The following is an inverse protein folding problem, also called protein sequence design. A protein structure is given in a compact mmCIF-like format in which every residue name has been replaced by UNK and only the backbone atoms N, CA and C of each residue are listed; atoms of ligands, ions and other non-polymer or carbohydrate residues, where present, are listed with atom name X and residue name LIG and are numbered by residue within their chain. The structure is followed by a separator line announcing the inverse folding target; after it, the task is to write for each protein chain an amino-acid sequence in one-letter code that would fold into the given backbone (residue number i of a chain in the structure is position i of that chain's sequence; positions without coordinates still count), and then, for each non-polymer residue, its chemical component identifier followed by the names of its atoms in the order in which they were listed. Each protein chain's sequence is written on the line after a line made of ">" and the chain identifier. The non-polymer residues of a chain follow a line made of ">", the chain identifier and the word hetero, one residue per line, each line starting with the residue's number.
data_IF_771302887096
#
_entry.id   IF_771302887096
#
_cell.length_a   1.000
_cell.length_b   1.000
_cell.length_c   1.000
_cell.angle_alpha   90.00
_cell.angle_beta   90.00
_cell.angle_gamma   90.00
#
_symmetry.space_group_name_H-M   'P 1'
#
loop_
_entity.id
_entity.type
_entity.pdbx_description
1 polymer ?
#
# COMPACT_ATOMS: atom_id res chain seq x y z
N UNK A 1 20.46 -3.25 -4.51
CA UNK A 1 19.88 -1.83 -4.98
C UNK A 1 19.01 -1.26 -3.96
N UNK A 2 18.85 -0.20 -2.84
CA UNK A 2 17.98 0.42 -2.69
C UNK A 2 16.95 0.90 -3.61
N UNK A 3 15.89 1.06 -3.23
CA UNK A 3 15.31 2.19 -4.05
C UNK A 3 14.74 2.93 -3.72
N UNK A 4 14.84 4.39 -4.45
CA UNK A 4 14.45 6.01 -4.13
C UNK A 4 13.49 5.62 -3.33
N UNK A 5 13.36 6.59 -2.20
CA UNK A 5 12.06 6.91 -1.13
C UNK A 5 10.96 7.96 -1.69
N UNK A 6 9.62 7.07 -1.70
CA UNK A 6 8.47 8.25 -2.09
C UNK A 6 8.23 8.23 -0.77
N UNK A 7 8.56 9.55 -0.49
CA UNK A 7 7.69 9.59 1.66
C UNK A 7 5.93 10.53 1.15
N UNK A 8 5.44 10.21 1.82
CA UNK A 8 3.81 10.19 2.07
C UNK A 8 3.73 10.92 3.21
N UNK A 9 2.62 11.76 3.53
CA UNK A 9 2.91 12.38 4.90
C UNK A 9 0.71 11.95 5.38
N UNK A 10 1.26 11.74 6.01
CA UNK A 10 0.08 10.94 7.21
C UNK A 10 -0.53 11.88 8.57
N UNK A 11 -1.88 12.29 8.38
CA UNK A 11 -2.18 12.59 9.52
C UNK A 11 -2.18 11.63 10.97
N UNK A 12 -3.01 10.92 10.73
CA UNK A 12 -2.81 9.78 11.45
C UNK A 12 -1.97 8.43 11.26
N UNK A 13 -1.38 7.91 11.82
CA UNK A 13 -0.79 6.43 11.70
C UNK A 13 -1.61 5.14 12.47
N UNK A 14 -1.44 4.07 12.18
CA UNK A 14 -2.17 2.97 12.85
C UNK A 14 -3.07 2.31 12.08
N UNK A 15 -3.84 2.23 12.17
CA UNK A 15 -5.23 1.54 11.67
C UNK A 15 -6.34 2.64 11.30
N UNK A 16 -6.91 2.32 10.07
CA UNK A 16 -7.79 3.07 9.31
C UNK A 16 -7.78 4.43 8.78
N UNK A 17 -6.66 4.29 8.09
CA UNK A 17 -5.84 5.97 7.68
C UNK A 17 -5.40 5.64 6.23
N UNK A 18 -4.98 7.12 5.88
CA UNK A 18 -4.40 7.21 4.89
C UNK A 18 -2.70 8.20 4.60
N UNK A 19 -1.67 7.73 3.60
CA UNK A 19 -1.31 9.02 3.05
C UNK A 19 -1.13 9.20 2.11
N UNK A 20 -0.56 10.32 1.55
CA UNK A 20 -0.81 11.12 0.58
C UNK A 20 0.93 11.79 0.08
N UNK A 21 0.82 11.91 -1.29
CA UNK A 21 2.10 12.73 -2.03
C UNK A 21 1.66 13.54 -3.06
N UNK A 22 1.93 14.54 -2.99
CA UNK A 22 1.43 15.47 -4.43
C UNK A 22 2.30 15.08 -5.62
N UNK A 23 3.22 15.07 -5.20
CA UNK A 23 3.79 14.51 -6.36
C UNK A 23 3.91 12.98 -6.98
N UNK A 24 3.21 12.38 -6.04
CA UNK A 24 3.30 10.61 -6.41
C UNK A 24 4.48 9.56 -6.23
N UNK A 25 4.30 8.79 -5.99
CA UNK A 25 5.28 7.75 -5.58
C UNK A 25 5.71 7.25 -7.51
N UNK A 26 7.07 7.37 -7.64
CA UNK A 26 7.25 7.36 -9.30
C UNK A 26 8.32 5.63 -9.00
N UNK A 27 7.46 5.16 -10.47
CA UNK A 27 8.18 4.45 -10.45
C UNK A 27 9.30 3.77 -10.14
N UNK A 28 9.75 2.64 -9.82
CA UNK A 28 10.93 1.77 -9.40
C UNK A 28 11.21 2.71 -7.64
N UNK A 29 10.62 2.99 -7.13
CA UNK A 29 10.89 3.61 -5.46
C UNK A 29 9.88 2.87 -4.68
N UNK A 30 10.27 2.95 -3.26
CA UNK A 30 9.86 2.80 -2.19
C UNK A 30 9.25 3.73 -1.55
N UNK A 31 8.06 2.78 -0.76
CA UNK A 31 6.94 4.20 0.68
C UNK A 31 8.38 4.34 1.83
N UNK A 32 8.08 5.58 2.07
CA UNK A 32 7.85 5.82 3.49
C UNK A 32 6.54 6.84 3.58
N UNK A 33 6.13 6.85 5.50
CA UNK A 33 5.50 7.52 5.50
C UNK A 33 6.17 8.84 7.17
N UNK A 34 5.82 9.76 6.87
CA UNK A 34 6.69 10.70 7.65
C UNK A 34 8.02 10.49 7.94
N UNK A 35 8.32 10.39 6.93
CA UNK A 35 10.04 10.13 6.92
C UNK A 35 10.88 8.50 7.56
N UNK A 36 9.64 8.21 7.54
CA UNK A 36 10.27 6.48 8.37
C UNK A 36 9.90 5.64 7.19
N UNK A 37 10.76 4.88 6.56
CA UNK A 37 10.63 3.67 5.92
C UNK A 37 10.30 1.97 6.36
N UNK A 38 9.60 2.32 8.06
CA UNK A 38 9.33 0.87 8.98
C UNK A 38 8.00 1.04 8.34
N UNK A 39 7.43 0.86 7.27
CA UNK A 39 6.33 0.88 7.86
C UNK A 39 5.05 -0.12 8.56
N UNK A 40 5.81 -1.10 9.06
CA UNK A 40 5.00 -2.18 10.28
C UNK A 40 4.48 -1.00 11.36
N UNK A 41 4.81 -0.11 11.44
CA UNK A 41 4.72 0.87 13.12
C UNK A 41 3.40 2.05 12.36
N UNK A 42 3.50 2.33 10.56
CA UNK A 42 2.64 3.37 10.49
C UNK A 42 1.15 2.58 10.01
N UNK A 43 1.10 1.80 9.15
CA UNK A 43 0.50 1.15 8.59
C UNK A 43 0.03 -0.37 9.42
N UNK A 44 -0.92 -0.23 9.94
CA UNK A 44 -1.68 -1.54 11.04
C UNK A 44 -3.24 -1.85 10.57
N UNK A 45 -3.42 -2.97 10.89
CA UNK A 45 -4.58 -3.60 10.68
C UNK A 45 -5.20 -3.99 12.35
N UNK A 46 -6.36 -4.14 12.54
CA UNK A 46 -6.59 -5.30 13.59
C UNK A 46 -5.80 -6.12 13.85
N UNK A 47 -5.76 -7.17 14.80
CA UNK A 47 -5.21 -8.58 14.98
C UNK A 47 -4.04 -8.32 14.89
N UNK A 48 -3.52 -7.75 14.51
CA UNK A 48 -1.82 -7.92 14.47
C UNK A 48 -1.69 -7.63 12.69
N UNK A 49 -2.48 -7.45 12.09
CA UNK A 49 -2.46 -6.92 10.73
C UNK A 49 -0.92 -5.70 10.39
N UNK A 50 -0.49 -5.80 9.38
CA UNK A 50 0.54 -5.15 9.07
C UNK A 50 1.15 -5.03 7.77
N UNK A 51 1.61 -3.26 7.41
CA UNK A 51 2.37 -3.99 6.09
C UNK A 51 3.68 -3.49 6.34
N UNK A 52 5.06 -4.50 6.00
CA UNK A 52 6.42 -3.78 6.29
C UNK A 52 6.91 -2.92 5.24
N UNK A 53 6.65 -3.03 3.70
CA UNK A 53 7.14 -2.19 2.87
C UNK A 53 5.73 -2.53 1.67
N UNK A 54 6.22 -1.24 1.14
CA UNK A 54 5.60 -1.02 -0.32
C UNK A 54 6.09 -0.77 -1.16
N UNK A 55 6.20 -1.43 -2.55
CA UNK A 55 7.41 -0.49 -3.67
C UNK A 55 6.62 -0.47 -5.39
N UNK A 56 6.80 0.08 -6.11
CA UNK A 56 6.15 0.37 -7.25
C UNK A 56 7.27 0.08 -8.33
N UNK A 57 7.13 -1.06 -9.25
CA UNK A 57 7.78 -1.57 -10.19
C UNK A 57 7.33 -1.25 -11.57
N UNK A 58 7.94 -1.27 -12.50
CA UNK A 58 7.73 -1.50 -13.85
C UNK A 58 7.72 -3.11 -13.98
N UNK A 59 7.03 -3.41 -14.89
CA UNK A 59 6.77 -5.01 -15.77
C UNK A 59 6.53 -5.29 -16.83
N UNK A 60 7.62 -5.78 -17.65
CA UNK A 60 7.05 -6.23 -18.92
C UNK A 60 6.26 -7.18 -19.07
N UNK A 61 4.93 -6.76 -19.15
CA UNK A 61 3.66 -7.87 -19.73
C UNK A 61 2.37 -7.17 -19.89
N UNK A 62 1.26 -8.01 -19.46
CA UNK A 62 -0.41 -7.29 -20.03
C UNK A 62 -0.11 -5.76 -19.26
N UNK A 63 0.64 -5.76 -18.39
CA UNK A 63 0.44 -4.90 -17.58
C UNK A 63 1.61 -3.65 -16.99
N UNK A 64 1.66 -2.83 -17.17
CA UNK A 64 2.85 -1.74 -17.35
C UNK A 64 3.21 -1.46 -15.58
N UNK A 65 2.31 -1.73 -14.69
CA UNK A 65 3.07 -1.29 -13.51
C UNK A 65 2.59 -2.46 -12.29
N UNK A 66 3.25 -2.55 -11.34
CA UNK A 66 3.25 -3.45 -10.36
C UNK A 66 3.65 -3.00 -8.83
N UNK A 67 2.39 -2.79 -8.04
CA UNK A 67 2.58 -2.54 -6.46
C UNK A 67 3.04 -4.10 -6.05
N UNK A 68 4.10 -4.04 -5.11
CA UNK A 68 4.40 -5.12 -4.45
C UNK A 68 4.49 -4.49 -2.73
N UNK A 69 3.54 -5.23 -1.83
CA UNK A 69 3.04 -5.08 -0.66
C UNK A 69 3.63 -6.26 0.01
N UNK A 70 4.92 -6.12 0.95
CA UNK A 70 5.13 -7.36 1.50
C UNK A 70 4.31 -6.71 2.89
N UNK A 71 2.81 -7.70 3.34
CA UNK A 71 1.90 -7.85 4.87
C UNK A 71 1.83 -8.92 5.08
N UNK A 72 1.28 -8.58 6.24
CA UNK A 72 0.25 -9.89 6.89
C UNK A 72 -0.50 -9.26 7.34
N UNK A 73 -2.01 -10.26 7.59
CA UNK A 73 -2.93 -9.75 7.68
C UNK A 73 -3.83 -10.29 9.02
N UNK A 74 -5.21 -9.46 9.52
CA UNK A 74 -5.53 -9.66 10.74
C UNK A 74 -5.23 -11.52 11.65
N UNK A 75 -4.82 -11.36 12.62
CA UNK A 75 -5.02 -12.92 12.80
C UNK A 75 -6.16 -13.39 14.40
N UNK A 76 -6.44 -14.53 14.12
CA UNK A 76 -7.91 -14.71 15.09
C UNK A 76 -9.19 -15.59 14.65
N UNK A 77 -9.90 -15.79 15.01
CA UNK A 77 -10.95 -16.38 14.31
C UNK A 77 -12.17 -15.36 14.04
N UNK A 78 -12.45 -15.19 12.87
CA UNK A 78 -13.32 -14.20 12.60
C UNK A 78 -12.74 -12.86 12.50
N UNK A 79 -11.14 -12.84 12.00
CA UNK A 79 -10.67 -11.41 12.28
C UNK A 79 -10.79 -10.49 10.64
N UNK A 80 -11.23 -11.23 9.96
CA UNK A 80 -11.85 -10.06 8.93
C UNK A 80 -10.32 -10.66 8.11
N UNK A 81 -10.34 -9.39 6.99
CA UNK A 81 -8.61 -8.69 6.66
C UNK A 81 -8.38 -7.26 6.67
N UNK A 82 -7.31 -7.48 6.64
CA UNK A 82 -6.63 -5.46 5.94
C UNK A 82 -7.33 -5.66 4.98
N UNK A 83 -7.32 -4.03 4.85
CA UNK A 83 -7.85 -3.68 3.48
C UNK A 83 -6.77 -2.43 2.98
N UNK A 84 -6.41 -2.34 1.53
CA UNK A 84 -5.52 -1.51 0.88
C UNK A 84 -6.09 -0.94 -0.13
N UNK A 85 -5.69 0.15 -0.23
CA UNK A 85 -6.20 1.26 -1.32
C UNK A 85 -5.17 2.02 -1.83
N UNK A 86 -5.13 2.16 -3.59
CA UNK A 86 -3.49 2.85 -4.04
C UNK A 86 -4.15 3.82 -5.45
N UNK A 87 -4.54 5.19 -4.69
CA UNK A 87 -5.20 6.23 -5.97
C UNK A 87 -3.51 6.58 -6.60
N UNK A 88 -3.88 6.83 -8.13
CA UNK A 88 -2.68 7.19 -8.66
C UNK A 88 -3.35 8.46 -9.10
N UNK A 89 -2.22 9.20 -9.97
CA UNK A 89 -2.77 10.18 -10.28
C UNK A 89 -3.66 10.86 -11.11
N UNK A 90 -4.13 9.59 -12.24
CA UNK A 90 -5.07 9.91 -12.97
C UNK A 90 -6.44 9.91 -12.02
N UNK A 91 -6.48 9.49 -11.15
CA UNK A 91 -7.37 9.11 -9.99
C UNK A 91 -7.77 8.23 -9.81
N UNK A 92 -7.44 7.11 -10.61
CA UNK A 92 -8.22 5.76 -10.45
C UNK A 92 -7.76 4.83 -9.35
N UNK A 93 -8.12 3.98 -8.60
CA UNK A 93 -8.01 3.32 -7.00
C UNK A 93 -7.96 1.89 -7.28
N UNK A 94 -6.97 1.28 -6.79
CA UNK A 94 -6.89 -0.21 -7.05
C UNK A 94 -6.19 -0.40 -5.74
N UNK A 95 -6.99 -1.81 -5.47
CA UNK A 95 -7.76 -2.21 -4.07
C UNK A 95 -7.01 -3.70 -3.98
N UNK A 96 -6.58 -4.00 -2.54
CA UNK A 96 -5.87 -4.94 -2.17
C UNK A 96 -6.14 -5.65 -0.66
N UNK A 97 -6.46 -6.61 -0.64
CA UNK A 97 -7.10 -7.19 0.42
C UNK A 97 -6.09 -8.15 0.82
N UNK A 98 -6.03 -8.40 2.49
CA UNK A 98 -4.72 -9.10 3.02
C UNK A 98 -5.46 -9.72 3.84
N UNK A 99 -5.91 -11.04 3.91
CA UNK A 99 -6.52 -11.73 4.66
C UNK A 99 -5.42 -13.00 5.42
N UNK A 100 -4.36 -13.24 4.66
CA UNK A 100 -3.39 -14.22 5.43
C UNK A 100 -2.49 -13.25 6.31
N UNK A 101 -2.74 -14.22 7.43
CA UNK A 101 -2.38 -13.75 8.94
C UNK A 101 -0.23 -14.46 8.68
N UNK A 102 -0.03 -14.69 7.50
CA UNK A 102 1.32 -15.14 7.44
C UNK A 102 2.06 -14.30 6.36
N UNK A 103 3.09 -13.46 7.09
CA UNK A 103 3.77 -12.19 6.18
C UNK A 103 4.37 -13.25 4.76
N UNK A 104 3.80 -12.31 3.56
CA UNK A 104 4.10 -12.72 2.45
C UNK A 104 3.87 -11.46 1.25
N UNK A 105 4.39 -11.32 0.14
CA UNK A 105 4.42 -10.45 -0.33
C UNK A 105 2.70 -10.13 -1.63
N UNK A 106 2.00 -9.24 -1.86
CA UNK A 106 1.27 -9.41 -2.43
C UNK A 106 1.17 -8.18 -3.40
N UNK A 107 0.67 -8.72 -4.09
CA UNK A 107 0.76 -7.83 -6.33
C UNK A 107 -0.59 -7.25 -6.38
N UNK A 108 -0.63 -5.80 -6.91
CA UNK A 108 -1.72 -5.36 -7.62
C UNK A 108 -1.09 -4.67 -8.47
N UNK A 109 -1.72 -5.08 -9.57
CA UNK A 109 -1.02 -4.71 -11.23
C UNK A 109 -2.13 -3.87 -11.78
N UNK A 110 -1.50 -2.77 -12.45
CA UNK A 110 -2.21 -1.98 -13.48
C UNK A 110 -1.66 -1.28 -14.16
N UNK A 111 -2.71 -0.48 -15.10
CA UNK A 111 -2.31 0.23 -16.30
C UNK A 111 -3.12 1.29 -15.95
N UNK A 112 -1.86 2.32 -16.34
CA UNK A 112 -2.42 3.65 -16.02
C UNK A 112 -1.26 5.28 -17.24
N UNK A 113 -1.87 5.87 -17.59
CA UNK A 113 -1.23 7.03 -17.88
C UNK A 113 -0.64 7.84 -17.17
N UNK A 114 -0.75 7.96 -15.76
CA UNK A 114 -0.16 8.78 -15.16
C UNK A 114 0.01 7.63 -13.58
N UNK A 115 1.08 6.80 -13.48
CA UNK A 115 1.02 5.75 -13.01
C UNK A 115 1.51 6.01 -11.78
N UNK A 116 2.04 7.17 -10.73
CA UNK A 116 2.16 7.75 -9.92
C UNK A 116 1.33 7.69 -8.78
N UNK A 117 1.55 6.86 -7.50
CA UNK A 117 0.46 7.05 -6.85
C UNK A 117 0.84 7.87 -5.60
N UNK A 118 -0.99 8.33 -5.51
CA UNK A 118 -0.99 9.46 -5.07
C UNK A 118 -1.49 9.55 -3.16
N UNK A 119 -2.26 8.83 -3.20
CA UNK A 119 -2.88 8.17 -1.93
C UNK A 119 -2.71 6.85 -1.70
N UNK A 120 -2.61 6.35 -0.20
CA UNK A 120 -2.50 5.39 0.32
C UNK A 120 -3.18 5.03 1.09
N UNK A 121 -4.51 4.24 0.90
CA UNK A 121 -5.50 4.13 2.19
C UNK A 121 -5.36 3.16 2.86
N UNK A 122 -5.64 2.95 3.78
CA UNK A 122 -5.89 1.24 4.65
C UNK A 122 -7.18 1.68 5.52
N UNK A 123 -7.40 -0.01 5.73
CA UNK A 123 -8.82 -0.09 6.64
C UNK A 123 -9.12 -1.50 7.36
N UNK A 124 -9.85 -1.93 8.30
CA UNK A 124 -10.31 -2.78 9.01
C UNK A 124 -11.12 -3.45 8.16
N UNK A 125 -12.26 -2.51 7.31
CA UNK A 125 -13.65 -2.27 6.67
C UNK A 125 -13.24 -2.36 4.92
N UNK A 126 -13.88 -2.64 3.80
CA UNK A 126 -13.88 -2.72 2.98
C UNK A 126 -13.84 -1.28 2.29
N UNK A 127 -12.50 -1.06 1.41
CA UNK A 127 -13.02 0.65 1.15
C UNK A 127 -13.86 0.71 -0.04
N UNK A 128 -14.77 1.76 0.65
CA UNK A 128 -16.05 1.55 -0.68
C UNK A 128 -15.00 2.91 -1.67
N UNK A 129 -16.29 2.83 -3.12
CA UNK A 129 -15.69 4.05 -3.95
C UNK A 129 -16.37 5.57 -3.38
#
# INVERSE_FOLDING_TARGET
>A
MAYPISDFTAQNIGENSSAERRDGMTVNSEVSINGSSNLYDMVKFNGNGCVYSITLTGSPGTYDYVLNVDAQGPSGFGSGSGYLAFTDKSGDTYKLSIYSSTRSVHTVRYNSQQPEIVKIQWSDNSIDD
#
